data_IF_571680200672
#
_entry.id   IF_571680200672
#
_cell.length_a   1.000
_cell.length_b   1.000
_cell.length_c   1.000
_cell.angle_alpha   90.00
_cell.angle_beta   90.00
_cell.angle_gamma   90.00
#
_symmetry.space_group_name_H-M   'P 1'
#
loop_
_entity.id
_entity.type
_entity.pdbx_description
1 polymer ?
#
# COMPACT_ATOMS: atom_id res chain seq x y z
N UNK A 1 22.12 10.68 9.96
CA UNK A 1 20.82 10.16 10.62
C UNK A 1 19.97 9.82 9.30
N UNK A 2 19.77 8.22 9.27
CA UNK A 2 18.76 7.82 8.33
C UNK A 2 17.25 7.92 7.60
N UNK A 3 16.96 8.50 6.46
CA UNK A 3 15.65 8.47 6.70
C UNK A 3 14.80 7.58 6.37
N UNK A 4 13.26 7.92 7.42
CA UNK A 4 12.23 6.81 8.00
C UNK A 4 11.40 6.89 7.01
N UNK A 5 11.17 5.30 6.35
CA UNK A 5 10.08 5.23 5.71
C UNK A 5 8.92 4.83 5.69
N UNK A 6 7.47 4.61 5.83
CA UNK A 6 6.24 3.90 6.25
C UNK A 6 5.20 3.19 5.17
N UNK A 7 4.78 1.87 5.54
CA UNK A 7 3.86 1.16 4.60
C UNK A 7 2.86 2.24 4.91
N UNK A 8 1.86 2.31 3.59
CA UNK A 8 0.75 2.82 3.96
C UNK A 8 -0.16 2.31 2.58
N UNK A 9 -1.17 1.84 3.34
CA UNK A 9 -2.35 1.67 2.03
C UNK A 9 -3.32 2.51 1.87
N UNK A 10 -3.58 2.42 0.51
CA UNK A 10 -4.46 3.86 -0.34
C UNK A 10 -5.96 3.29 -0.15
N UNK A 11 -6.65 4.17 0.40
CA UNK A 11 -7.96 4.11 1.25
C UNK A 11 -9.36 4.06 -0.75
N UNK A 12 -8.45 4.25 -1.89
CA UNK A 12 -9.69 3.87 -2.85
C UNK A 12 -9.01 2.84 -3.63
N UNK A 13 -7.63 2.49 -4.26
CA UNK A 13 -7.27 0.99 -4.81
C UNK A 13 -6.80 0.31 -4.35
N UNK A 14 -6.62 0.48 -2.66
CA UNK A 14 -6.09 -0.55 -1.92
C UNK A 14 -4.61 -1.05 -2.07
N UNK A 15 -3.95 -0.28 -2.53
CA UNK A 15 -2.58 -0.51 -2.96
C UNK A 15 -1.73 -0.41 -1.76
N UNK A 16 -0.75 -1.14 -1.39
CA UNK A 16 0.12 -0.78 -0.21
C UNK A 16 1.51 -0.04 -1.06
N UNK A 17 2.13 0.85 -0.33
CA UNK A 17 3.17 2.12 -1.21
C UNK A 17 3.72 2.07 -0.29
N UNK A 18 5.08 2.10 -0.37
CA UNK A 18 6.19 3.39 0.68
C UNK A 18 6.64 4.52 0.56
N UNK A 19 6.34 5.19 1.80
CA UNK A 19 6.14 6.66 1.20
C UNK A 19 7.20 6.99 2.69
N UNK A 20 7.96 8.22 2.37
CA UNK A 20 8.92 8.75 3.04
C UNK A 20 8.00 9.28 4.39
N UNK A 21 8.53 9.25 5.77
CA UNK A 21 7.68 9.98 7.05
C UNK A 21 8.30 11.41 6.89
N UNK A 22 7.45 11.93 6.85
CA UNK A 22 7.63 13.64 6.72
C UNK A 22 6.32 14.03 8.31
N UNK A 23 6.73 15.33 8.33
CA UNK A 23 5.94 15.97 9.31
C UNK A 23 4.47 16.36 8.84
N UNK A 24 4.43 16.76 7.71
CA UNK A 24 2.60 16.35 7.35
C UNK A 24 2.34 14.55 7.05
N UNK A 25 0.80 14.85 7.63
CA UNK A 25 0.07 13.60 7.70
C UNK A 25 -0.41 13.27 6.14
N UNK A 26 -0.14 13.87 5.35
CA UNK A 26 -0.60 13.72 4.00
C UNK A 26 0.07 12.90 2.83
N UNK A 27 -0.15 12.44 1.32
CA UNK A 27 0.15 11.67 0.49
C UNK A 27 -0.63 10.85 -0.64
N UNK A 28 -0.19 11.16 -0.99
CA UNK A 28 -0.69 11.00 -2.90
C UNK A 28 -0.30 9.48 -3.16
N UNK A 29 -1.54 8.87 -3.72
CA UNK A 29 -1.34 7.29 -3.68
C UNK A 29 -0.71 7.57 -5.97
N UNK A 30 0.73 6.88 -5.66
CA UNK A 30 1.25 7.07 -7.37
C UNK A 30 0.58 6.07 -7.99
N UNK A 31 -0.15 5.27 -7.58
CA UNK A 31 -1.30 4.50 -8.18
C UNK A 31 -2.79 5.48 -9.36
N UNK A 32 -2.94 5.71 -8.21
CA UNK A 32 -4.66 6.32 -8.36
C UNK A 32 -4.75 8.04 -8.66
N UNK A 33 -3.72 8.40 -7.61
CA UNK A 33 -3.56 9.90 -7.74
C UNK A 33 -4.10 10.50 -6.56
N UNK A 34 -5.29 9.72 -5.80
CA UNK A 34 -5.81 10.20 -5.11
C UNK A 34 -4.89 11.01 -4.03
N UNK A 35 -5.64 12.14 -3.59
CA UNK A 35 -4.20 12.44 -1.81
C UNK A 35 -5.27 12.07 -0.84
N UNK A 36 -4.66 11.62 0.09
CA UNK A 36 -5.04 10.98 1.57
C UNK A 36 -4.36 11.57 2.77
N UNK A 37 -4.98 11.09 3.86
CA UNK A 37 -4.11 11.58 4.89
C UNK A 37 -3.39 9.95 5.52
N UNK A 38 -2.18 10.02 6.43
CA UNK A 38 -1.61 8.93 6.63
C UNK A 38 -3.37 8.69 8.10
N UNK A 39 -3.88 7.15 7.53
CA UNK A 39 -4.95 6.60 8.66
C UNK A 39 -3.94 5.47 9.68
N UNK A 40 -3.38 4.33 8.87
CA UNK A 40 -2.26 3.51 9.37
C UNK A 40 -1.61 3.35 8.55
N UNK A 41 -0.69 2.82 9.49
CA UNK A 41 0.83 2.07 9.30
C UNK A 41 0.82 0.95 9.11
N UNK A 42 1.23 0.36 8.12
CA UNK A 42 1.17 -1.25 8.06
C UNK A 42 2.73 -1.57 8.35
N UNK A 43 3.63 -0.74 8.46
CA UNK A 43 5.10 -1.17 8.40
C UNK A 43 6.15 0.22 8.33
N UNK A 44 6.80 -0.25 9.03
CA UNK A 44 8.45 1.29 9.14
C UNK A 44 9.54 0.35 9.58
N UNK A 45 10.84 1.73 8.71
CA UNK A 45 12.28 1.15 8.87
C UNK A 45 12.64 1.75 7.73
N UNK A 46 13.82 1.11 7.78
CA UNK A 46 14.46 1.52 6.21
C UNK A 46 13.22 1.25 4.94
N UNK A 47 14.02 1.89 4.18
CA UNK A 47 13.40 1.67 2.49
C UNK A 47 13.70 0.69 2.00
N UNK A 48 14.64 -0.24 2.01
CA UNK A 48 14.82 -1.40 1.52
C UNK A 48 13.65 -2.76 2.49
N UNK A 49 13.51 -2.37 3.70
CA UNK A 49 12.24 -3.14 4.52
C UNK A 49 11.17 -2.75 4.10
N UNK A 50 11.25 -1.63 4.04
CA UNK A 50 9.56 -1.08 3.67
C UNK A 50 9.53 -2.18 2.18
N UNK A 51 10.37 -1.79 1.37
CA UNK A 51 9.69 -2.36 -0.30
C UNK A 51 9.55 -3.87 -0.22
N UNK A 52 10.54 -4.88 0.42
CA UNK A 52 10.33 -5.96 0.52
C UNK A 52 8.86 -6.07 1.17
N UNK A 53 8.42 -5.27 2.31
CA UNK A 53 7.43 -5.41 3.09
C UNK A 53 6.00 -5.24 2.15
N UNK A 54 6.01 -3.66 1.07
CA UNK A 54 5.24 -3.44 0.24
C UNK A 54 4.71 -4.68 -1.16
N UNK A 55 6.25 -5.14 -1.45
CA UNK A 55 6.15 -6.45 -2.27
C UNK A 55 5.33 -7.35 -1.82
N UNK A 56 5.12 -8.09 -0.87
CA UNK A 56 4.81 -9.20 0.26
C UNK A 56 3.00 -8.56 0.08
N UNK A 57 2.85 -7.40 0.62
CA UNK A 57 1.28 -6.93 0.61
C UNK A 57 0.98 -6.60 -0.50
N UNK A 58 1.71 -6.18 -1.19
CA UNK A 58 0.37 -6.23 -2.42
C UNK A 58 0.25 -7.53 -3.59
N UNK A 59 1.26 -8.91 -3.47
CA UNK A 59 1.56 -10.17 -4.13
C UNK A 59 0.05 -10.38 -3.33
N UNK A 60 -0.36 -10.28 -1.79
CA UNK A 60 -1.24 -10.97 -1.09
C UNK A 60 -2.70 -10.58 -1.96
N UNK A 61 -2.54 -9.11 -1.67
CA UNK A 61 -3.87 -8.04 -2.52
C UNK A 61 -3.68 -8.31 -4.30
N UNK A 62 -3.04 -9.05 -4.59
CA UNK A 62 -3.68 -9.57 -6.39
C UNK A 62 -4.05 -10.80 -5.93
N UNK A 63 -3.45 -11.85 -5.69
CA UNK A 63 -4.30 -13.48 -4.85
C UNK A 63 -6.02 -12.60 -4.79
N UNK A 64 -5.59 -11.92 -3.67
CA UNK A 64 -7.47 -11.82 -3.38
C UNK A 64 -8.23 -11.38 -4.50
N UNK A 65 -7.68 -10.18 -4.90
CA UNK A 65 -8.07 -9.85 -6.51
C UNK A 65 -8.88 -10.56 -7.19
N UNK A 66 -7.63 -11.70 -7.69
CA UNK A 66 -7.89 -12.69 -8.64
C UNK A 66 -9.11 -13.73 -8.39
N UNK A 67 -9.26 -14.18 -6.67
CA UNK A 67 -9.92 -14.94 -6.14
C UNK A 67 -11.18 -14.28 -6.24
N UNK A 68 -11.56 -12.98 -5.85
CA UNK A 68 -12.47 -12.50 -6.10
C UNK A 68 -13.27 -12.21 -7.46
N UNK A 69 -12.26 -12.14 -8.55
CA UNK A 69 -12.79 -11.74 -10.02
C UNK A 69 -13.02 -13.81 -10.30
N UNK A 70 -12.70 -14.30 -10.35
CA UNK A 70 -12.79 -15.87 -10.58
C UNK A 70 -14.24 -16.41 -9.83
N UNK A 71 -14.42 -16.24 -8.70
CA UNK A 71 -15.37 -16.17 -8.02
C UNK A 71 -16.82 -15.00 -8.22
N UNK A 72 -16.31 -14.10 -8.89
CA UNK A 72 -17.56 -13.54 -10.02
C UNK A 72 -17.42 -13.96 -11.10
N UNK A 73 -16.77 -14.51 -11.73
CA UNK A 73 -16.89 -14.88 -12.99
C UNK A 73 -17.84 -16.55 -13.13
N UNK A 74 -17.44 -17.41 -11.73
CA UNK A 74 -17.96 -18.72 -11.69
C UNK A 74 -19.29 -18.31 -11.23
N UNK A 75 -20.08 -17.16 -11.18
CA UNK A 75 -21.52 -16.99 -10.95
C UNK A 75 -22.29 -16.47 -12.20
N UNK A 76 -21.59 -16.58 -13.49
CA UNK A 76 -22.21 -16.16 -14.55
C UNK A 76 -22.19 -17.73 -15.55
#
# INVERSE_FOLDING_TARGET
>A
MGQDFHVLRCFSCQTFQVQQVKKVNRWSCKLCGQKQSVLKEFGRGSGADCRRHVQKLNAMRGAMMEEEEEATRSLW
#
